data_IF_975859046414
#
_entry.id   IF_975859046414
#
_cell.length_a   1.000
_cell.length_b   1.000
_cell.length_c   1.000
_cell.angle_alpha   90.00
_cell.angle_beta   90.00
_cell.angle_gamma   90.00
#
_symmetry.space_group_name_H-M   'P 1'
#
loop_
_entity.id
_entity.type
_entity.pdbx_description
1 polymer ?
#
# COMPACT_ATOMS: atom_id res chain seq x y z
N UNK A 1 -1.42 -32.97 27.59
CA UNK A 1 -1.69 -31.53 27.97
C UNK A 1 -1.82 -31.33 26.79
N UNK A 2 -2.55 -30.51 26.45
CA UNK A 2 -3.52 -30.11 25.11
C UNK A 2 -2.16 -29.32 24.42
N UNK A 3 -1.49 -29.12 23.54
CA UNK A 3 -0.80 -28.34 23.15
C UNK A 3 -1.97 -27.64 22.68
N UNK A 4 -2.64 -26.03 22.93
CA UNK A 4 -3.28 -25.30 22.45
C UNK A 4 -2.57 -24.40 21.83
N UNK A 5 -1.32 -24.32 21.12
CA UNK A 5 -1.07 -23.25 19.87
C UNK A 5 -1.43 -22.70 19.45
N UNK A 6 -1.98 -21.31 19.50
CA UNK A 6 -3.11 -20.88 18.55
C UNK A 6 -2.45 -20.19 17.62
N UNK A 7 -2.74 -21.04 16.39
CA UNK A 7 -2.30 -21.03 14.68
C UNK A 7 -2.57 -19.11 14.47
N UNK A 8 -1.67 -18.65 14.47
CA UNK A 8 -1.83 -17.66 13.78
C UNK A 8 -2.84 -17.61 12.30
N UNK A 9 -3.70 -16.68 12.78
CA UNK A 9 -4.72 -16.61 11.47
C UNK A 9 -4.65 -15.07 10.62
N UNK A 10 -3.82 -15.19 9.31
CA UNK A 10 -3.64 -14.31 8.58
C UNK A 10 -4.72 -13.76 7.37
N UNK A 11 -5.46 -13.16 7.42
CA UNK A 11 -6.48 -12.79 6.61
C UNK A 11 -5.71 -11.49 5.60
N UNK A 12 -6.30 -11.55 4.39
CA UNK A 12 -5.71 -10.64 3.41
C UNK A 12 -6.69 -10.07 2.49
N UNK A 13 -7.35 -8.81 2.84
CA UNK A 13 -8.47 -8.31 2.19
C UNK A 13 -7.57 -7.06 1.45
N UNK A 14 -9.07 -7.05 0.17
CA UNK A 14 -8.38 -6.15 -1.07
C UNK A 14 -9.96 -5.14 -0.94
N UNK A 15 -9.17 -3.85 -1.41
CA UNK A 15 -10.16 -2.74 -1.08
C UNK A 15 -9.56 -1.99 -2.44
N UNK A 16 -10.14 -1.00 -2.37
CA UNK A 16 -10.20 -0.22 -3.86
C UNK A 16 -10.45 1.34 -3.02
N UNK A 17 -9.59 2.66 -3.82
CA UNK A 17 -10.12 4.02 -3.62
C UNK A 17 -9.88 4.32 -5.21
N UNK A 18 -10.74 5.46 -5.34
CA UNK A 18 -10.90 6.15 -6.61
C UNK A 18 -10.19 7.49 -6.40
N UNK A 19 -9.54 7.77 -7.11
CA UNK A 19 -8.92 8.80 -7.10
C UNK A 19 -8.73 9.65 -8.60
N UNK A 20 -9.04 10.71 -8.69
CA UNK A 20 -9.01 11.43 -9.72
C UNK A 20 -9.27 10.26 -11.35
N UNK A 21 -10.72 9.87 -10.95
CA UNK A 21 -10.78 9.12 -12.25
C UNK A 21 -10.29 7.91 -12.41
N UNK A 22 -9.21 6.86 -11.39
CA UNK A 22 -8.18 6.09 -11.71
C UNK A 22 -8.49 5.17 -10.81
N UNK A 23 -8.66 3.80 -10.48
CA UNK A 23 -8.57 3.23 -9.80
C UNK A 23 -7.80 2.52 -8.42
N UNK A 24 -7.73 3.06 -7.26
CA UNK A 24 -5.92 2.32 -7.02
C UNK A 24 -6.64 0.94 -6.25
N UNK A 25 -5.69 -0.10 -6.43
CA UNK A 25 -5.72 -1.09 -5.46
C UNK A 25 -5.30 -0.73 -4.70
N UNK A 26 -5.81 -1.50 -3.41
CA UNK A 26 -5.17 -1.49 -1.88
C UNK A 26 -5.71 -2.91 -1.06
N UNK A 27 -4.24 -3.42 -0.35
CA UNK A 27 -4.44 -4.79 -0.21
C UNK A 27 -3.92 -4.54 1.35
N UNK A 28 -4.51 -5.20 2.26
CA UNK A 28 -4.41 -4.93 4.08
C UNK A 28 -4.10 -6.73 4.33
N UNK A 29 -2.87 -7.24 4.59
CA UNK A 29 -2.75 -7.99 5.86
C UNK A 29 -2.89 -7.68 6.71
N UNK A 30 -3.74 -8.35 7.66
CA UNK A 30 -4.12 -9.00 9.35
C UNK A 30 -4.03 -10.26 9.61
N UNK A 31 -3.34 -9.77 10.74
CA UNK A 31 -2.13 -11.16 11.04
C UNK A 31 -3.04 -11.21 13.05
N UNK A 32 -3.73 -11.91 13.14
CA UNK A 32 -4.83 -12.19 14.05
C UNK A 32 -5.63 -11.10 14.88
N UNK A 33 -6.27 -10.55 13.48
CA UNK A 33 -7.29 -9.45 13.33
C UNK A 33 -6.45 -7.73 13.78
N UNK A 34 -4.76 -7.80 13.75
CA UNK A 34 -4.33 -6.52 13.47
C UNK A 34 -3.72 -6.47 12.24
N UNK A 35 -3.65 -5.33 11.78
CA UNK A 35 -3.11 -4.92 10.58
C UNK A 35 -1.57 -4.56 10.87
N UNK A 36 -1.10 -5.58 9.38
CA UNK A 36 0.73 -5.78 9.85
C UNK A 36 0.99 -4.75 8.31
N UNK A 37 0.22 -4.83 7.45
CA UNK A 37 0.84 -4.04 6.08
C UNK A 37 -0.29 -3.50 5.32
N UNK A 38 0.12 -2.33 4.41
CA UNK A 38 -0.92 -1.80 3.51
C UNK A 38 -0.33 -1.72 1.97
N UNK A 39 -0.35 -2.31 1.00
CA UNK A 39 0.26 -1.94 -0.47
C UNK A 39 -1.17 -1.39 -1.14
N UNK A 40 -0.56 0.01 -1.53
CA UNK A 40 -1.00 0.61 -2.47
C UNK A 40 -0.87 0.86 -3.92
N UNK A 41 -1.52 0.17 -4.64
CA UNK A 41 -0.87 0.17 -6.21
C UNK A 41 -1.73 0.83 -7.37
N UNK A 42 -0.58 1.90 -7.42
CA UNK A 42 -1.04 3.05 -8.17
C UNK A 42 -1.20 2.86 -9.89
N UNK A 43 0.12 1.82 -9.89
CA UNK A 43 0.34 1.53 -11.66
C UNK A 43 1.04 0.25 -11.47
N UNK A 44 -0.25 -0.50 -12.48
CA UNK A 44 0.37 -1.99 -12.73
C UNK A 44 -0.21 -1.94 -14.30
N UNK A 45 0.79 -1.78 -15.50
CA UNK A 45 0.68 -1.66 -16.51
C UNK A 45 1.32 -1.78 -17.51
N UNK A 46 1.59 -2.36 -18.66
CA UNK A 46 2.42 -1.72 -19.62
C UNK A 46 3.08 -0.04 -20.32
N UNK A 47 3.87 0.04 -20.03
CA UNK A 47 4.07 1.12 -20.11
C UNK A 47 3.53 1.95 -21.23
N UNK A 48 3.48 1.55 -22.36
CA UNK A 48 2.50 1.85 -23.40
C UNK A 48 1.14 2.50 -22.99
N UNK A 49 0.80 2.07 -21.93
CA UNK A 49 -0.83 1.87 -21.84
C UNK A 49 -1.16 3.46 -20.32
N UNK A 50 0.12 3.63 -20.26
CA UNK A 50 0.06 4.66 -18.99
C UNK A 50 -0.81 5.83 -19.71
N UNK A 51 -1.68 6.38 -18.85
CA UNK A 51 -2.33 7.54 -18.75
C UNK A 51 -1.55 8.87 -18.88
N UNK A 52 -1.86 10.25 -19.18
CA UNK A 52 -1.25 11.04 -19.54
C UNK A 52 -0.98 11.54 -17.74
N UNK A 53 -2.08 11.28 -17.05
CA UNK A 53 -2.06 11.79 -15.58
C UNK A 53 -0.57 10.92 -15.40
N UNK A 54 -0.64 9.75 -15.54
CA UNK A 54 0.39 8.80 -14.53
C UNK A 54 1.85 8.46 -15.36
N UNK A 55 1.79 9.50 -16.63
CA UNK A 55 2.89 9.71 -17.31
C UNK A 55 3.86 11.15 -16.17
N UNK A 56 2.77 11.75 -16.41
CA UNK A 56 2.93 13.18 -15.45
C UNK A 56 3.18 13.03 -14.34
N UNK A 57 2.57 12.26 -13.44
CA UNK A 57 2.76 11.89 -12.06
C UNK A 57 4.67 11.40 -12.02
N UNK A 58 4.93 10.35 -12.76
CA UNK A 58 5.63 9.79 -12.13
C UNK A 58 6.63 9.43 -13.35
N UNK A 59 6.89 10.61 -14.02
CA UNK A 59 7.92 11.14 -14.81
C UNK A 59 9.30 10.99 -15.17
N UNK A 60 9.70 11.03 -13.79
CA UNK A 60 11.24 10.79 -13.10
C UNK A 60 11.51 9.66 -13.13
N UNK A 61 10.17 8.70 -12.46
CA UNK A 61 10.38 7.48 -12.41
C UNK A 61 10.41 6.70 -13.96
N UNK A 62 9.68 7.03 -14.66
CA UNK A 62 9.34 6.09 -15.82
C UNK A 62 10.78 6.28 -16.44
N UNK A 63 11.84 7.48 -16.55
CA UNK A 63 12.82 8.14 -17.00
C UNK A 63 13.46 7.34 -17.15
N UNK A 64 13.95 7.16 -15.86
CA UNK A 64 14.85 6.51 -14.79
C UNK A 64 15.04 5.05 -15.15
N UNK A 65 13.36 4.21 -15.18
CA UNK A 65 13.92 2.78 -15.66
C UNK A 65 13.48 2.40 -16.70
N UNK A 66 13.43 3.51 -17.73
CA UNK A 66 13.77 3.31 -19.37
C UNK A 66 15.51 3.73 -19.55
N UNK A 67 16.10 4.61 -18.54
CA UNK A 67 16.88 4.86 -19.12
C UNK A 67 18.80 3.96 -18.60
N UNK A 68 18.10 2.84 -17.41
CA UNK A 68 18.72 2.09 -17.02
C UNK A 68 18.86 0.99 -17.04
N UNK A 69 19.71 0.19 -16.77
CA UNK A 69 19.43 -1.39 -17.18
C UNK A 69 18.13 -2.04 -15.77
N UNK A 70 18.68 -0.78 -14.45
CA UNK A 70 17.77 -1.53 -13.39
C UNK A 70 16.38 -1.56 -13.37
N UNK A 71 16.06 -2.99 -13.43
CA UNK A 71 14.38 -3.32 -13.34
C UNK A 71 13.62 -3.14 -11.97
N UNK A 72 14.07 -2.45 -11.11
CA UNK A 72 13.59 -2.24 -9.99
C UNK A 72 14.18 -1.22 -9.22
N UNK A 73 13.53 0.13 -8.66
CA UNK A 73 13.97 1.06 -8.68
C UNK A 73 12.94 1.69 -6.69
N UNK A 74 13.88 1.68 -5.38
CA UNK A 74 13.22 2.05 -4.57
C UNK A 74 13.10 3.87 -4.59
N UNK A 75 12.26 4.67 -4.73
CA UNK A 75 11.84 5.33 -5.30
C UNK A 75 11.66 6.64 -3.90
N UNK A 76 10.88 5.93 -2.93
CA UNK A 76 11.00 6.68 -1.45
C UNK A 76 11.26 5.78 -0.61
N UNK A 77 12.43 5.86 0.48
CA UNK A 77 12.21 5.07 1.78
C UNK A 77 12.14 5.43 3.17
N UNK A 78 11.74 5.73 4.13
CA UNK A 78 11.38 6.04 5.36
C UNK A 78 10.97 4.58 6.26
N UNK A 79 11.32 5.19 8.15
CA UNK A 79 11.01 3.61 8.33
C UNK A 79 9.44 3.33 8.32
N UNK A 80 9.31 1.98 7.58
CA UNK A 80 7.73 1.64 7.65
C UNK A 80 7.06 2.30 6.62
N UNK A 81 7.92 2.76 5.49
CA UNK A 81 6.96 3.08 4.47
C UNK A 81 8.57 3.53 3.29
N UNK A 82 7.67 2.80 2.09
CA UNK A 82 8.41 2.64 0.70
C UNK A 82 7.60 2.34 -0.33
N UNK A 83 8.58 3.48 -1.21
CA UNK A 83 7.60 3.27 -2.46
C UNK A 83 8.44 3.24 -3.70
N UNK A 84 8.07 2.05 -4.58
CA UNK A 84 8.78 1.11 -4.84
C UNK A 84 8.17 1.03 -6.61
N UNK A 85 9.06 1.20 -7.83
CA UNK A 85 8.26 0.63 -9.02
C UNK A 85 9.76 -0.23 -9.44
N UNK A 86 8.78 -0.65 -10.96
CA UNK A 86 9.25 -2.36 -11.02
C UNK A 86 9.01 -2.80 -12.22
N UNK A 87 9.53 -2.88 -13.42
CA UNK A 87 9.36 -3.14 -14.93
C UNK A 87 10.07 -4.71 -14.82
N UNK A 88 9.45 -5.24 -15.52
CA UNK A 88 9.27 -6.66 -15.48
C UNK A 88 8.35 -6.77 -17.15
N UNK A 89 8.68 -7.39 -18.20
CA UNK A 89 8.49 -7.81 -19.24
C UNK A 89 7.23 -6.90 -19.54
N UNK A 90 7.84 -5.42 -19.87
CA UNK A 90 7.66 -4.23 -20.05
C UNK A 90 6.11 -3.93 -19.39
N UNK A 91 5.93 -4.51 -17.98
CA UNK A 91 4.54 -4.20 -17.72
C UNK A 91 4.86 -3.20 -16.31
N UNK A 92 4.70 -1.96 -15.73
CA UNK A 92 5.11 -0.88 -14.90
C UNK A 92 4.65 -1.60 -13.63
N UNK A 93 4.60 -1.44 -12.73
CA UNK A 93 4.46 -1.94 -11.15
C UNK A 93 4.96 -0.28 -10.50
N UNK A 94 4.01 0.52 -9.88
CA UNK A 94 4.31 1.48 -8.96
C UNK A 94 3.92 1.40 -7.71
N UNK A 95 4.21 0.80 -6.57
CA UNK A 95 3.34 0.94 -5.43
C UNK A 95 4.24 1.24 -4.38
N UNK A 96 3.37 1.70 -3.28
CA UNK A 96 3.52 2.21 -1.41
C UNK A 96 3.29 0.78 -0.88
N UNK A 97 4.35 0.86 0.33
CA UNK A 97 3.99 0.19 1.18
C UNK A 97 4.19 0.37 2.60
N UNK A 98 3.49 0.04 3.31
CA UNK A 98 3.19 1.00 4.55
C UNK A 98 3.47 -0.48 5.54
N UNK A 99 4.67 -0.82 6.11
CA UNK A 99 4.64 -1.48 7.34
C UNK A 99 4.38 -1.21 8.86
N UNK A 100 3.10 -1.27 9.34
CA UNK A 100 2.58 -1.20 10.21
C UNK A 100 3.30 -1.51 11.87
N UNK A 101 3.73 -2.42 11.86
CA UNK A 101 5.09 -3.16 12.54
C UNK A 101 6.55 -1.77 13.05
N UNK A 102 6.74 -1.57 11.78
CA UNK A 102 7.88 -0.50 11.70
C UNK A 102 7.82 1.18 11.68
N UNK A 103 6.73 1.61 11.45
CA UNK A 103 5.86 2.47 10.87
C UNK A 103 6.35 3.70 12.47
N UNK A 104 6.21 5.01 12.54
CA UNK A 104 6.04 5.57 13.74
C UNK A 104 4.32 6.05 13.76
N UNK A 105 3.84 6.22 15.05
CA UNK A 105 2.35 7.03 15.31
C UNK A 105 2.38 8.09 14.04
N UNK A 106 3.00 8.97 13.92
CA UNK A 106 3.16 10.27 14.07
C UNK A 106 3.23 9.80 12.27
N UNK A 107 4.10 8.92 12.12
CA UNK A 107 3.80 9.07 10.23
C UNK A 107 2.91 7.71 9.60
N UNK A 108 2.27 7.37 10.94
CA UNK A 108 1.35 6.55 10.17
C UNK A 108 -0.09 7.27 10.41
N UNK A 109 0.00 8.65 11.11
CA UNK A 109 -1.25 9.61 11.05
C UNK A 109 -1.14 10.44 9.72
N UNK A 110 -0.13 10.89 9.31
CA UNK A 110 0.20 11.59 8.22
C UNK A 110 -0.24 10.78 6.91
N UNK A 111 0.20 9.24 6.72
CA UNK A 111 -0.50 8.25 6.02
C UNK A 111 -1.71 8.03 5.56
N UNK A 112 -2.22 7.81 7.06
CA UNK A 112 -3.94 7.57 7.19
C UNK A 112 -4.34 8.18 7.43
N UNK A 113 -4.82 9.34 7.50
CA UNK A 113 -5.68 10.57 7.80
C UNK A 113 -5.74 11.08 9.39
N UNK A 114 -4.49 11.06 10.14
CA UNK A 114 -4.91 11.60 11.50
C UNK A 114 -5.70 11.08 12.37
N UNK A 115 -5.87 9.44 12.37
CA UNK A 115 -6.57 9.15 12.91
C UNK A 115 -6.37 9.19 14.67
N UNK A 116 -7.85 8.83 15.54
CA UNK A 116 -7.66 9.29 17.05
C UNK A 116 -6.82 7.80 17.48
N UNK A 117 -6.26 8.88 18.72
CA UNK A 117 -5.63 7.13 19.48
C UNK A 117 -4.54 6.93 19.09
N UNK A 118 -4.51 5.74 19.95
CA UNK A 118 -2.75 4.82 19.44
C UNK A 118 -2.91 4.34 18.04
N UNK A 119 -1.31 4.06 17.55
CA UNK A 119 -1.86 3.54 16.43
C UNK A 119 -2.04 1.83 16.73
N UNK A 120 -1.87 1.57 18.24
CA UNK A 120 -1.76 -0.34 18.37
C UNK A 120 -3.29 -0.30 18.17
N UNK A 121 -3.97 0.86 18.83
CA UNK A 121 -5.43 0.87 18.62
C UNK A 121 -6.05 0.34 17.11
N UNK A 122 -5.62 1.14 16.39
CA UNK A 122 -6.00 1.74 15.15
C UNK A 122 -5.64 0.57 14.15
N UNK A 123 -4.73 -0.36 14.83
CA UNK A 123 -4.41 -1.38 13.98
C UNK A 123 -5.30 -2.73 14.32
N UNK A 124 -6.25 -2.91 14.79
CA UNK A 124 -7.35 -3.20 15.53
C UNK A 124 -8.40 -3.57 13.91
N UNK A 125 -8.61 -4.63 13.71
CA UNK A 125 -9.19 -4.33 12.40
C UNK A 125 -10.78 -3.78 11.91
N UNK A 126 -11.32 -3.68 12.93
CA UNK A 126 -12.28 -3.22 13.10
C UNK A 126 -12.54 -1.18 13.06
N UNK A 127 -10.97 -1.27 13.48
CA UNK A 127 -10.95 0.20 13.62
C UNK A 127 -10.12 0.59 12.35
N UNK A 128 -9.00 0.09 12.00
CA UNK A 128 -8.36 0.13 10.37
C UNK A 128 -9.41 0.22 9.31
N UNK A 129 -10.54 -0.14 10.03
CA UNK A 129 -11.51 -0.46 8.18
C UNK A 129 -12.17 0.77 8.16
N UNK A 130 -12.57 1.41 9.33
CA UNK A 130 -13.07 2.90 9.43
C UNK A 130 -12.07 3.70 9.20
N UNK A 131 -11.13 3.60 9.55
CA UNK A 131 -10.01 4.54 9.07
C UNK A 131 -9.99 4.53 7.39
N UNK A 132 -9.88 3.64 6.80
CA UNK A 132 -9.88 3.08 5.26
C UNK A 132 -11.23 3.68 4.62
N UNK A 133 -12.30 3.55 5.64
CA UNK A 133 -13.51 3.97 4.77
C UNK A 133 -13.62 5.66 4.92
N UNK A 134 -12.67 6.38 5.76
CA UNK A 134 -13.19 7.74 5.94
C UNK A 134 -11.95 8.20 4.64
N UNK A 135 -10.93 7.36 4.34
CA UNK A 135 -10.38 7.89 3.51
C UNK A 135 -10.88 7.48 1.62
N UNK A 136 -12.11 6.88 2.00
CA UNK A 136 -12.82 6.18 0.52
C UNK A 136 -12.39 5.21 0.13
N UNK A 137 -11.75 4.12 1.08
CA UNK A 137 -11.27 2.84 0.30
C UNK A 137 -12.19 1.67 1.11
N UNK A 138 -12.49 1.05 -0.01
CA UNK A 138 -13.75 0.45 -0.11
C UNK A 138 -13.55 -0.62 -0.58
N UNK A 139 -14.06 -1.74 0.47
CA UNK A 139 -13.07 -3.11 0.10
C UNK A 139 -13.98 -4.00 -0.59
N UNK A 140 -13.21 -4.64 -1.39
CA UNK A 140 -13.79 -4.97 -2.66
C UNK A 140 -14.55 -6.51 -2.26
N UNK A 141 -15.72 -6.45 -2.86
CA UNK A 141 -16.37 -7.79 -2.89
C UNK A 141 -16.29 -8.90 -4.31
#
# INVERSE_FOLDING_TARGET
SENTEKKDTVLVKNYVISEEGSMIDVEVEYKNNIAQKMTQLFVNKPISELTQNEKFKFDDVIESMQSTEAKEKIIEESKGLKLIAKEENNNLTIKAILDLNEISESDAKDALGNFDGSLDDARKIDNFEKILAKLGVIEKK
#
